data_IF_395478571698
#
_entry.id   IF_395478571698
#
_cell.length_a   1.000
_cell.length_b   1.000
_cell.length_c   1.000
_cell.angle_alpha   90.00
_cell.angle_beta   90.00
_cell.angle_gamma   90.00
#
_symmetry.space_group_name_H-M   'P 1'
#
loop_
_entity.id
_entity.type
_entity.pdbx_description
1 polymer ?
#
# COMPACT_ATOMS: atom_id res chain seq x y z
N UNK A 1 9.27 -1.75 -15.76
CA UNK A 1 10.38 -2.74 -15.97
C UNK A 1 10.08 -4.41 -16.68
N UNK A 2 9.19 -4.97 -16.04
CA UNK A 2 8.37 -6.29 -16.68
C UNK A 2 8.69 -5.65 -18.76
N UNK A 3 7.75 -5.13 -19.14
CA UNK A 3 8.14 -4.69 -20.63
C UNK A 3 9.24 -4.39 -21.02
N UNK A 4 10.17 -3.46 -20.18
CA UNK A 4 12.03 -3.81 -20.37
C UNK A 4 12.36 -5.40 -20.74
N UNK A 5 11.82 -5.77 -19.66
CA UNK A 5 12.80 -7.34 -19.59
C UNK A 5 12.38 -7.83 -20.55
N UNK A 6 10.74 -8.04 -20.68
CA UNK A 6 10.16 -9.07 -22.12
C UNK A 6 10.78 -8.60 -23.50
N UNK A 7 11.14 -6.94 -23.79
CA UNK A 7 11.68 -7.14 -25.10
C UNK A 7 13.29 -6.90 -25.05
N UNK A 8 13.80 -7.33 -24.33
CA UNK A 8 15.20 -7.75 -23.83
C UNK A 8 15.90 -8.90 -24.34
N UNK A 9 14.84 -9.54 -23.56
CA UNK A 9 14.79 -11.21 -23.55
C UNK A 9 13.96 -11.46 -25.09
N UNK A 10 13.43 -11.02 -25.95
CA UNK A 10 12.86 -10.51 -27.36
C UNK A 10 14.66 -10.23 -28.18
N UNK A 11 15.67 -9.72 -27.80
CA UNK A 11 16.50 -9.58 -28.41
C UNK A 11 16.72 -7.99 -28.86
N UNK A 12 15.85 -7.04 -28.51
CA UNK A 12 15.39 -5.64 -28.67
C UNK A 12 16.69 -4.93 -27.60
N UNK A 13 16.92 -3.67 -28.70
CA UNK A 13 17.80 -2.81 -27.43
C UNK A 13 16.74 -1.91 -27.08
N UNK A 14 17.38 -2.28 -25.68
CA UNK A 14 16.15 -1.52 -24.43
C UNK A 14 16.71 -0.02 -23.96
N UNK A 15 16.03 0.73 -23.92
CA UNK A 15 16.40 2.20 -23.29
C UNK A 15 15.18 2.52 -22.21
N UNK A 16 15.43 2.16 -20.95
CA UNK A 16 14.97 2.74 -19.80
C UNK A 16 15.07 3.95 -19.25
N UNK A 17 13.86 4.42 -18.94
CA UNK A 17 14.08 6.07 -18.50
C UNK A 17 13.45 6.31 -17.16
N UNK A 18 13.29 6.68 -16.47
CA UNK A 18 12.90 6.98 -15.56
C UNK A 18 12.97 8.60 -14.11
N UNK A 19 11.85 8.98 -13.78
CA UNK A 19 12.36 10.76 -13.06
C UNK A 19 12.33 10.57 -11.32
N UNK A 20 13.29 10.90 -10.58
CA UNK A 20 12.93 11.04 -9.36
C UNK A 20 13.83 9.76 -8.47
N UNK A 21 13.53 9.75 -6.91
CA UNK A 21 14.14 8.31 -6.91
C UNK A 21 13.25 7.26 -7.41
N UNK A 22 13.92 6.12 -7.63
CA UNK A 22 13.15 4.71 -8.55
C UNK A 22 12.20 4.50 -7.30
N UNK A 23 11.13 4.19 -7.84
CA UNK A 23 10.18 3.62 -7.24
C UNK A 23 11.10 2.56 -6.42
N UNK A 24 10.68 2.00 -5.18
CA UNK A 24 11.79 0.98 -4.39
C UNK A 24 10.81 -0.18 -4.97
N UNK A 25 12.10 -1.45 -5.59
CA UNK A 25 11.46 -2.32 -5.49
C UNK A 25 11.97 -3.14 -4.25
N UNK A 26 11.18 -3.76 -3.50
CA UNK A 26 11.77 -4.82 -2.70
C UNK A 26 12.25 -6.11 -3.05
N UNK A 27 13.48 -6.52 -3.01
CA UNK A 27 13.90 -8.24 -3.48
C UNK A 27 13.37 -8.84 -2.67
N UNK A 28 13.29 -10.25 -3.39
CA UNK A 28 12.81 -11.30 -2.77
C UNK A 28 13.48 -11.50 -0.98
N UNK A 29 13.85 -10.75 -0.33
CA UNK A 29 14.17 -10.98 0.94
C UNK A 29 13.33 -11.63 1.96
N UNK A 30 14.05 -12.89 2.81
CA UNK A 30 13.17 -13.67 3.69
C UNK A 30 12.72 -13.03 4.95
N UNK A 31 12.21 -13.22 5.52
CA UNK A 31 10.85 -14.41 5.24
C UNK A 31 10.02 -13.83 3.95
N UNK A 32 9.56 -14.66 2.79
CA UNK A 32 9.16 -14.51 1.47
C UNK A 32 8.37 -13.25 1.38
N UNK A 33 8.55 -12.53 1.14
CA UNK A 33 7.49 -10.82 0.22
C UNK A 33 6.69 -10.25 2.04
N UNK A 34 7.33 -9.04 2.32
CA UNK A 34 6.44 -8.30 2.91
C UNK A 34 4.90 -8.31 2.57
N UNK A 35 4.00 -7.83 3.62
CA UNK A 35 2.68 -8.16 3.19
C UNK A 35 2.06 -10.04 3.18
N UNK A 36 2.55 -10.89 3.57
CA UNK A 36 2.31 -12.35 3.64
C UNK A 36 2.20 -12.81 4.65
N UNK A 37 2.69 -12.01 5.92
CA UNK A 37 3.68 -13.34 6.98
C UNK A 37 3.00 -12.37 8.02
N UNK A 38 3.01 -13.23 9.61
CA UNK A 38 3.03 -12.26 10.59
C UNK A 38 3.76 -11.28 11.29
N UNK A 39 4.98 -11.84 11.08
CA UNK A 39 5.78 -10.53 10.60
C UNK A 39 5.40 -8.63 10.05
N UNK A 40 4.90 -8.99 8.97
CA UNK A 40 4.61 -7.99 8.78
C UNK A 40 3.65 -7.25 9.48
N UNK A 41 2.41 -7.97 10.03
CA UNK A 41 1.21 -7.34 10.34
C UNK A 41 1.80 -6.82 11.81
N UNK A 42 3.75 -7.32 12.60
CA UNK A 42 3.60 -7.07 13.53
C UNK A 42 4.63 -6.09 13.75
N UNK A 43 5.48 -5.95 12.46
CA UNK A 43 6.00 -4.97 12.54
C UNK A 43 6.26 -3.34 11.12
N UNK A 44 4.91 -3.73 10.64
CA UNK A 44 4.29 -2.73 9.43
C UNK A 44 3.59 -2.01 10.38
N UNK A 45 2.93 -1.23 9.57
CA UNK A 45 2.11 -0.37 10.01
C UNK A 45 0.82 -0.57 10.36
N UNK A 46 0.20 -0.21 11.34
CA UNK A 46 -0.99 -0.36 11.97
C UNK A 46 -2.03 0.48 12.34
N UNK A 47 -2.77 0.89 11.98
CA UNK A 47 -4.07 2.06 12.63
C UNK A 47 -4.26 1.18 14.30
N UNK A 48 -4.98 0.17 13.87
CA UNK A 48 -5.42 -0.45 15.35
C UNK A 48 -4.69 -1.67 15.61
N UNK A 49 -4.10 -1.33 17.20
CA UNK A 49 -2.70 -1.70 17.69
C UNK A 49 -4.63 -2.83 18.33
N UNK A 50 -4.23 -3.97 18.52
CA UNK A 50 -5.05 -5.01 19.25
C UNK A 50 -4.78 -6.34 19.91
N UNK A 51 -3.03 -5.65 20.21
CA UNK A 51 -2.72 -7.24 20.70
C UNK A 51 -1.27 -6.87 21.26
N UNK A 52 -1.03 -7.00 22.46
CA UNK A 52 0.07 -6.60 23.39
C UNK A 52 1.15 -6.63 22.89
N UNK A 53 1.87 -7.70 21.51
CA UNK A 53 3.01 -7.67 20.92
C UNK A 53 2.75 -6.33 20.03
N UNK A 54 1.84 -6.22 19.68
CA UNK A 54 1.64 -4.95 18.44
C UNK A 54 1.77 -3.31 19.39
N UNK A 55 1.36 -3.37 20.74
CA UNK A 55 1.52 -2.46 21.03
C UNK A 55 2.93 -2.46 22.00
N UNK A 56 3.64 -3.59 22.06
CA UNK A 56 4.99 -3.44 22.21
C UNK A 56 5.98 -2.77 21.22
N UNK A 57 5.85 -3.26 20.24
CA UNK A 57 6.92 -3.01 19.20
C UNK A 57 6.33 -1.60 18.82
N UNK A 58 5.02 -1.38 18.87
CA UNK A 58 5.10 0.39 17.83
C UNK A 58 5.00 1.35 19.07
N UNK A 59 4.32 1.15 20.27
CA UNK A 59 3.83 2.34 21.63
C UNK A 59 5.27 2.23 22.72
N UNK A 60 6.30 1.15 23.10
CA UNK A 60 7.10 1.34 23.52
C UNK A 60 8.34 1.80 23.26
N UNK A 61 9.36 2.07 23.62
CA UNK A 61 10.60 2.72 22.91
C UNK A 61 11.28 1.67 22.87
N UNK A 62 11.66 0.47 23.25
CA UNK A 62 12.27 -0.61 22.97
C UNK A 62 11.33 -1.26 22.34
N UNK A 63 10.66 -1.44 21.92
CA UNK A 63 9.72 -2.53 20.68
C UNK A 63 9.96 -1.81 19.59
N UNK A 64 9.83 0.01 19.30
CA UNK A 64 9.91 0.77 18.14
C UNK A 64 11.46 0.69 17.80
N UNK A 65 12.35 0.21 18.66
CA UNK A 65 13.66 0.49 17.96
C UNK A 65 13.77 -0.74 17.33
N UNK A 66 13.38 -1.71 18.04
CA UNK A 66 13.24 -3.19 17.24
C UNK A 66 13.06 -3.13 15.81
N UNK A 67 11.26 -2.21 15.68
CA UNK A 67 11.18 -2.41 14.30
C UNK A 67 11.95 -1.18 13.77
N UNK A 68 11.99 0.04 14.07
CA UNK A 68 13.40 0.44 13.30
C UNK A 68 14.38 -0.15 12.62
N UNK A 69 15.20 -0.94 13.58
CA UNK A 69 16.74 -1.65 13.44
C UNK A 69 15.74 -2.87 12.24
N UNK A 70 15.10 -3.22 12.28
CA UNK A 70 14.41 -4.22 10.72
C UNK A 70 14.44 -3.49 9.65
N UNK A 71 13.72 -2.66 9.76
CA UNK A 71 13.40 -1.76 8.54
C UNK A 71 14.61 -1.43 7.94
N UNK A 72 15.66 -0.53 8.66
CA UNK A 72 17.31 -0.20 8.59
C UNK A 72 17.94 -1.32 8.06
N UNK A 73 18.21 -3.00 8.79
CA UNK A 73 18.41 -3.69 7.99
C UNK A 73 17.72 -4.04 6.59
N UNK A 74 16.44 -4.20 6.39
CA UNK A 74 15.73 -4.29 4.85
C UNK A 74 16.00 -2.77 3.94
N UNK A 75 16.29 -2.51 5.02
CA UNK A 75 16.94 -0.83 3.87
C UNK A 75 18.43 -1.07 2.88
N UNK A 76 19.32 -1.76 4.09
CA UNK A 76 20.68 -2.05 3.76
C UNK A 76 20.38 -3.05 2.70
N UNK A 77 19.81 -4.28 2.90
CA UNK A 77 19.60 -5.40 1.71
C UNK A 77 19.32 -4.85 -0.01
N UNK A 78 18.68 -3.84 -0.04
CA UNK A 78 17.44 -3.23 -0.82
C UNK A 78 18.78 -2.63 -1.53
N UNK A 79 19.20 -1.14 -0.81
CA UNK A 79 20.98 -0.25 -1.30
C UNK A 79 21.89 -1.54 -1.72
N UNK A 80 22.44 -2.60 -1.28
CA UNK A 80 23.39 -3.61 -2.04
C UNK A 80 22.30 -4.05 -3.15
N UNK A 81 21.31 -4.60 -3.01
CA UNK A 81 20.69 -5.30 -4.32
C UNK A 81 20.73 -4.06 -5.87
N UNK A 82 20.67 -2.47 -5.38
CA UNK A 82 20.62 -1.54 -5.95
C UNK A 82 21.99 -1.22 -6.99
N UNK A 83 22.50 -0.85 -5.55
CA UNK A 83 24.34 -1.35 -6.11
C UNK A 83 24.42 -2.22 -6.75
N UNK A 84 24.47 -3.45 -7.00
CA UNK A 84 24.93 -4.87 -7.48
C UNK A 84 24.70 -4.63 -9.05
N UNK A 85 23.39 -4.57 -9.09
CA UNK A 85 22.80 -3.76 -10.42
C UNK A 85 23.10 -2.70 -11.09
N UNK A 86 24.21 -1.26 -10.89
CA UNK A 86 23.86 -0.07 -11.29
C UNK A 86 22.98 0.61 -10.93
N UNK A 87 22.11 0.23 -9.98
CA UNK A 87 20.85 1.47 -9.79
C UNK A 87 21.40 2.28 -8.57
N UNK A 88 20.81 3.59 -8.44
CA UNK A 88 21.18 4.40 -7.34
C UNK A 88 20.46 4.25 -6.47
N UNK A 89 21.10 3.64 -5.10
CA UNK A 89 20.84 3.44 -3.72
C UNK A 89 19.53 4.71 -3.09
N UNK A 90 18.67 3.69 -2.61
CA UNK A 90 17.56 4.16 -2.35
C UNK A 90 18.18 5.37 -0.97
N UNK A 91 17.37 6.53 -0.40
CA UNK A 91 17.97 7.45 0.38
C UNK A 91 16.92 7.89 1.63
N UNK A 92 15.54 7.79 0.76
CA UNK A 92 14.52 7.81 1.98
C UNK A 92 14.12 7.09 2.83
N UNK A 93 13.63 7.19 3.88
CA UNK A 93 13.01 5.73 5.11
C UNK A 93 12.02 4.59 4.58
N UNK A 94 12.80 3.29 4.34
CA UNK A 94 11.88 2.36 3.60
C UNK A 94 10.49 2.19 4.63
N UNK A 95 10.59 2.66 6.19
CA UNK A 95 9.26 2.03 6.92
C UNK A 95 8.02 3.53 6.49
N UNK A 96 8.82 4.84 6.69
CA UNK A 96 7.99 5.78 6.35
C UNK A 96 7.83 6.19 4.37
N UNK A 97 8.38 5.52 3.94
CA UNK A 97 7.77 5.70 2.34
C UNK A 97 7.51 4.22 1.61
N UNK A 98 6.70 3.51 2.49
CA UNK A 98 6.50 2.33 1.41
C UNK A 98 5.22 2.44 0.77
N UNK A 99 4.45 3.62 0.26
CA UNK A 99 3.90 4.02 -0.52
C UNK A 99 4.58 4.23 -1.84
N UNK A 100 6.08 4.36 -1.86
CA UNK A 100 6.76 4.68 -2.93
C UNK A 100 7.60 3.52 -3.36
N UNK A 101 6.79 2.19 -2.72
CA UNK A 101 7.47 0.72 -3.06
C UNK A 101 6.94 0.47 -4.65
N UNK A 102 7.12 -0.27 -5.58
CA UNK A 102 6.82 -1.31 -6.13
C UNK A 102 7.11 -2.97 -5.32
N UNK A 103 5.95 -4.07 -5.94
CA UNK A 103 6.41 -5.46 -5.81
C UNK A 103 7.73 -6.11 -5.71
N UNK A 104 7.87 -7.24 -5.35
CA UNK A 104 9.02 -7.98 -5.04
C UNK A 104 10.14 -7.99 -6.60
N UNK A 105 11.00 -7.87 -6.76
CA UNK A 105 12.39 -8.45 -8.09
C UNK A 105 12.48 -9.69 -7.84
N UNK A 106 11.60 -10.48 -8.84
CA UNK A 106 12.33 -11.38 -9.26
C UNK A 106 13.64 -11.30 -9.60
N UNK A 107 14.58 -12.40 -8.80
CA UNK A 107 15.95 -12.63 -9.78
C UNK A 107 16.11 -13.90 -10.73
N UNK A 108 15.37 -14.25 -11.50
CA UNK A 108 16.03 -14.71 -12.72
C UNK A 108 16.47 -14.17 -13.37
N UNK A 109 17.49 -14.96 -14.25
CA UNK A 109 18.32 -13.63 -15.34
C UNK A 109 17.66 -13.60 -15.80
N UNK A 110 16.30 -13.84 -16.72
CA UNK A 110 15.41 -13.02 -17.52
C UNK A 110 14.51 -12.06 -17.11
N UNK A 111 14.93 -11.41 -15.60
CA UNK A 111 14.31 -10.53 -15.10
C UNK A 111 15.08 -9.03 -15.37
N UNK A 112 14.48 -8.03 -14.78
CA UNK A 112 15.01 -6.73 -15.00
C UNK A 112 16.26 -6.24 -14.50
N UNK A 113 16.60 -6.34 -13.48
CA UNK A 113 18.10 -6.37 -12.36
C UNK A 113 18.75 -6.97 -13.05
N UNK A 114 19.38 -8.62 -13.66
CA UNK A 114 19.95 -9.11 -14.31
C UNK A 114 20.51 -8.83 -15.80
N UNK A 115 19.21 -8.33 -16.26
CA UNK A 115 19.46 -7.57 -17.27
C UNK A 115 20.27 -6.06 -17.94
N UNK A 116 19.49 -5.40 -16.91
CA UNK A 116 20.14 -4.48 -16.73
C UNK A 116 21.90 -4.42 -16.44
N UNK A 117 22.00 -5.18 -15.56
CA UNK A 117 23.51 -5.60 -15.37
C UNK A 117 24.62 -6.02 -16.32
N UNK A 118 23.66 -6.81 -17.03
CA UNK A 118 24.22 -7.52 -18.19
C UNK A 118 24.37 -6.42 -19.68
N UNK A 119 23.73 -5.13 -19.49
CA UNK A 119 23.69 -4.34 -20.40
C UNK A 119 22.58 -4.47 -21.25
N UNK A 120 22.09 -5.48 -21.30
CA UNK A 120 20.63 -5.56 -22.44
C UNK A 120 19.83 -4.90 -22.24
N UNK A 121 19.98 -3.89 -21.33
CA UNK A 121 18.67 -2.72 -20.60
C UNK A 121 19.87 -1.67 -20.63
N UNK A 122 19.73 -0.75 -21.34
CA UNK A 122 20.61 0.86 -21.15
C UNK A 122 19.69 1.85 -20.06
N UNK A 123 19.73 2.23 -19.26
CA UNK A 123 19.18 3.33 -18.35
C UNK A 123 19.93 4.92 -18.34
N UNK A 124 18.71 5.40 -18.50
CA UNK A 124 19.13 7.24 -18.22
C UNK A 124 17.98 7.59 -17.35
N UNK A 125 19.05 8.25 -15.95
CA UNK A 125 18.46 8.38 -15.16
C UNK A 125 17.95 10.42 -14.74
N UNK A 126 16.93 10.48 -14.33
CA UNK A 126 16.85 11.67 -14.11
C UNK A 126 16.73 12.78 -15.03
N UNK A 127 15.81 11.87 -16.42
CA UNK A 127 15.63 12.68 -17.20
C UNK A 127 14.01 12.93 -17.57
N UNK A 128 13.97 14.05 -18.48
CA UNK A 128 12.44 14.46 -18.74
C UNK A 128 12.61 14.14 -20.11
N UNK A 129 11.29 13.56 -20.91
CA UNK A 129 10.93 13.41 -22.21
C UNK A 129 10.45 14.99 -22.48
N UNK A 130 11.10 15.93 -23.56
CA UNK A 130 10.95 17.14 -23.80
C UNK A 130 10.16 17.29 -25.12
N UNK A 131 10.82 16.28 -25.55
CA UNK A 131 10.15 16.27 -27.14
C UNK A 131 10.87 15.26 -28.37
N UNK A 132 9.47 15.05 -29.20
CA UNK A 132 9.64 13.61 -30.16
C UNK A 132 10.14 14.59 -31.65
N UNK A 133 11.46 14.48 -32.19
CA UNK A 133 11.19 14.27 -33.68
C UNK A 133 10.88 13.07 -34.00
N UNK A 134 10.30 13.16 -34.90
CA UNK A 134 9.49 12.23 -36.30
C UNK A 134 10.18 11.68 -37.38
N UNK A 135 10.81 13.47 -37.88
CA UNK A 135 11.76 12.94 -38.59
C UNK A 135 13.39 12.19 -38.71
N UNK A 136 13.89 12.44 -37.58
CA UNK A 136 14.83 11.73 -36.72
C UNK A 136 14.56 10.33 -36.35
N UNK A 137 13.18 10.40 -36.02
CA UNK A 137 12.91 8.86 -35.10
C UNK A 137 13.61 9.37 -33.54
N UNK A 138 13.54 10.18 -33.04
CA UNK A 138 14.72 10.43 -31.67
C UNK A 138 13.51 11.12 -30.54
N UNK A 139 13.57 10.83 -29.39
CA UNK A 139 13.28 11.59 -28.07
C UNK A 139 14.45 12.11 -27.65
N UNK A 140 13.73 13.56 -27.33
CA UNK A 140 14.82 14.84 -26.42
C UNK A 140 14.50 14.60 -24.54
N UNK A 141 15.35 14.07 -24.65
CA UNK A 141 15.77 14.21 -22.54
C UNK A 141 16.29 15.12 -22.38
N UNK A 142 15.61 15.97 -21.33
CA UNK A 142 16.08 17.05 -20.47
C UNK A 142 16.36 16.46 -19.14
N UNK A 143 17.67 17.05 -18.78
CA UNK A 143 17.84 16.61 -16.95
C UNK A 143 17.38 18.04 -16.37
N UNK A 144 17.68 17.71 -14.49
CA UNK A 144 17.45 19.38 -13.99
C UNK A 144 18.33 20.48 -14.18
N UNK A 145 19.28 19.90 -14.68
CA UNK A 145 20.46 20.74 -14.81
C UNK A 145 20.39 21.70 -16.34
N UNK A 146 19.03 21.27 -17.37
CA UNK A 146 19.15 21.63 -18.58
C UNK A 146 19.91 21.15 -19.71
N UNK A 147 20.93 19.99 -19.37
CA UNK A 147 21.39 19.23 -20.16
C UNK A 147 20.73 18.44 -20.99
N UNK A 148 20.97 18.68 -22.49
CA UNK A 148 19.59 17.66 -23.43
C UNK A 148 20.35 16.65 -24.11
N UNK A 149 19.79 15.53 -24.00
CA UNK A 149 20.47 13.81 -24.91
C UNK A 149 19.20 13.64 -25.94
N UNK A 150 19.40 13.45 -26.89
CA UNK A 150 18.78 13.08 -27.98
C UNK A 150 18.90 11.34 -27.96
N UNK A 151 18.03 10.99 -27.71
CA UNK A 151 17.77 9.24 -28.04
C UNK A 151 17.39 8.88 -29.23
N UNK A 152 17.67 8.20 -29.81
CA UNK A 152 17.17 7.11 -31.49
C UNK A 152 16.44 6.21 -31.09
N UNK A 153 15.07 6.06 -31.69
CA UNK A 153 14.30 4.77 -31.27
C UNK A 153 12.98 4.71 -32.08
N UNK A 154 12.98 3.47 -32.11
CA UNK A 154 11.99 3.02 -33.37
C UNK A 154 10.47 2.86 -32.56
N UNK A 155 10.35 3.15 -31.10
CA UNK A 155 9.34 2.91 -30.67
C UNK A 155 9.35 3.71 -29.16
N UNK A 156 8.58 3.89 -28.61
CA UNK A 156 8.38 4.34 -27.35
C UNK A 156 7.16 3.66 -26.35
N UNK A 157 7.72 3.27 -25.32
CA UNK A 157 6.80 2.25 -24.40
C UNK A 157 6.56 3.50 -23.43
N UNK A 158 5.44 4.21 -22.99
CA UNK A 158 4.83 4.67 -21.80
C UNK A 158 4.41 3.83 -21.21
N UNK A 159 5.41 3.65 -19.79
CA UNK A 159 4.93 2.60 -18.78
C UNK A 159 4.63 3.78 -17.65
N UNK A 160 3.83 4.27 -17.50
CA UNK A 160 3.57 5.37 -16.84
C UNK A 160 2.79 5.38 -15.85
N UNK A 161 1.76 3.89 -15.65
CA UNK A 161 0.67 3.11 -15.07
C UNK A 161 -0.30 3.49 -15.23
N UNK A 162 -1.65 3.19 -14.16
CA UNK A 162 -3.37 3.83 -14.90
C UNK A 162 -3.33 4.79 -13.68
N UNK A 163 -4.43 4.90 -14.00
CA UNK A 163 -5.53 6.29 -13.60
C UNK A 163 -6.34 5.28 -13.04
N UNK A 164 -6.78 4.95 -11.33
CA UNK A 164 -7.87 4.25 -10.72
C UNK A 164 -8.57 4.83 -10.50
N UNK A 165 -9.64 4.70 -9.83
CA UNK A 165 -10.78 5.02 -8.93
C UNK A 165 -10.98 6.20 -9.04
N UNK A 166 -11.11 6.94 -10.92
CA UNK A 166 -11.91 8.41 -11.43
C UNK A 166 -13.20 8.17 -11.46
N UNK A 167 -13.59 6.94 -11.72
CA UNK A 167 -14.95 6.93 -11.69
C UNK A 167 -16.03 7.75 -12.84
N UNK A 168 -15.10 8.10 -13.97
CA UNK A 168 -15.45 8.88 -14.64
C UNK A 168 -16.88 8.71 -15.44
N UNK A 169 -17.24 7.17 -15.67
CA UNK A 169 -18.64 6.78 -15.71
C UNK A 169 -19.60 7.21 -14.98
N UNK A 170 -19.06 8.00 -13.85
CA UNK A 170 -20.14 8.72 -13.07
C UNK A 170 -20.12 10.20 -13.01
N UNK A 171 -21.46 10.85 -13.05
CA UNK A 171 -21.34 12.49 -13.06
C UNK A 171 -20.40 12.71 -12.22
N UNK A 172 -19.99 14.05 -12.40
CA UNK A 172 -18.83 14.74 -11.09
C UNK A 172 -19.29 15.13 -10.10
N UNK A 173 -20.49 16.12 -10.20
CA UNK A 173 -21.84 15.64 -9.07
C UNK A 173 -21.92 14.91 -8.61
N UNK A 174 -22.29 13.87 -8.64
CA UNK A 174 -22.65 12.26 -8.33
C UNK A 174 -21.51 11.74 -7.76
N UNK A 175 -20.07 11.70 -8.21
CA UNK A 175 -18.97 11.29 -7.59
C UNK A 175 -18.79 12.44 -6.67
N UNK A 176 -18.93 13.38 -6.39
CA UNK A 176 -18.34 14.23 -5.19
C UNK A 176 -19.54 14.34 -3.92
N UNK A 177 -21.11 14.06 -4.17
CA UNK A 177 -22.03 13.76 -3.28
C UNK A 177 -21.76 12.37 -2.96
N UNK A 178 -21.06 11.38 -3.46
CA UNK A 178 -20.45 10.17 -3.35
C UNK A 178 -19.54 10.02 -2.47
N UNK A 179 -18.66 11.51 -2.31
CA UNK A 179 -17.48 11.44 -1.45
C UNK A 179 -16.56 10.33 -2.39
N UNK A 180 -16.22 10.56 -3.22
CA UNK A 180 -15.33 10.08 -4.38
C UNK A 180 -14.40 10.63 -4.86
N UNK A 181 -14.56 11.93 -5.07
CA UNK A 181 -13.21 13.26 -4.94
C UNK A 181 -12.82 13.18 -3.39
N UNK A 182 -11.71 13.16 -4.38
CA UNK A 182 -10.57 13.21 -3.03
C UNK A 182 -10.08 14.60 -2.88
N UNK A 183 -10.62 14.95 -1.84
CA UNK A 183 -10.48 16.70 -1.04
C UNK A 183 -9.91 16.95 -0.58
N UNK A 184 -9.11 18.28 -0.55
CA UNK A 184 -8.13 19.10 0.68
C UNK A 184 -9.41 19.33 2.02
N UNK A 185 -8.86 19.43 2.97
CA UNK A 185 -9.29 20.52 3.90
C UNK A 185 -8.90 22.15 3.25
N UNK A 186 -10.47 22.71 3.43
CA UNK A 186 -10.54 23.61 2.95
C UNK A 186 -10.28 25.06 4.05
N UNK A 187 -10.17 25.03 5.06
CA UNK A 187 -9.45 26.34 5.93
C UNK A 187 -8.40 25.85 6.37
N UNK A 188 -7.78 26.90 6.55
CA UNK A 188 -6.12 26.82 7.57
C UNK A 188 -6.81 26.61 9.05
N UNK A 189 -7.69 26.84 9.63
CA UNK A 189 -8.03 26.26 10.88
C UNK A 189 -8.59 24.92 10.46
N UNK A 190 -8.84 24.48 9.63
CA UNK A 190 -9.41 22.59 9.49
C UNK A 190 -7.89 22.44 9.26
N UNK A 191 -6.55 22.80 8.61
CA UNK A 191 -5.28 22.08 8.09
C UNK A 191 -5.02 22.30 9.64
N UNK A 192 -4.89 23.18 10.34
CA UNK A 192 -4.32 22.96 11.47
C UNK A 192 -4.48 22.08 12.54
N UNK A 193 -5.90 22.07 12.49
CA UNK A 193 -6.67 21.01 13.22
C UNK A 193 -5.71 19.82 13.31
N UNK A 194 -6.16 19.50 11.30
CA UNK A 194 -5.93 18.32 11.10
C UNK A 194 -4.55 17.96 11.41
N UNK A 195 -3.64 18.82 11.03
CA UNK A 195 -1.79 18.74 11.10
C UNK A 195 -1.55 18.54 12.88
N UNK A 196 -2.54 19.22 13.82
CA UNK A 196 -2.34 18.67 15.28
C UNK A 196 -2.52 17.57 15.59
N UNK A 197 -3.92 16.74 15.42
CA UNK A 197 -4.54 15.20 14.95
C UNK A 197 -3.34 14.70 14.60
N UNK A 198 -2.93 14.43 13.27
CA UNK A 198 -1.76 13.65 12.88
C UNK A 198 -0.57 13.69 14.04
N UNK A 199 0.04 14.49 14.18
CA UNK A 199 1.13 14.72 15.32
C UNK A 199 1.04 14.20 16.54
N UNK A 200 -0.21 14.40 16.99
CA UNK A 200 -0.50 13.47 18.03
C UNK A 200 -0.67 12.27 18.02
N UNK A 201 -1.74 11.87 17.19
CA UNK A 201 -1.27 10.15 16.68
C UNK A 201 0.33 9.98 16.36
N UNK A 202 1.03 10.14 15.89
CA UNK A 202 2.26 9.91 15.46
C UNK A 202 3.25 10.07 16.91
N UNK A 203 3.15 10.69 17.89
CA UNK A 203 3.09 10.97 19.65
C UNK A 203 2.87 9.39 20.12
N UNK A 204 2.19 8.96 20.12
CA UNK A 204 2.33 7.38 20.52
C UNK A 204 2.79 6.59 19.75
N UNK A 205 3.10 6.44 18.12
CA UNK A 205 3.83 5.69 17.86
C UNK A 205 5.22 5.88 18.09
N UNK A 206 5.76 4.99 18.96
CA UNK A 206 7.04 5.61 18.88
C UNK A 206 8.36 4.93 18.11
N UNK A 207 7.39 4.58 16.84
CA UNK A 207 8.33 3.87 15.64
C UNK A 207 8.17 5.05 14.56
N UNK A 208 8.01 6.31 14.56
CA UNK A 208 7.65 7.10 13.59
C UNK A 208 8.06 8.50 14.20
N UNK A 209 9.19 8.95 13.39
CA UNK A 209 10.05 10.34 14.37
C UNK A 209 9.82 11.43 13.09
N UNK A 210 9.11 12.25 13.41
CA UNK A 210 9.31 13.46 12.01
C UNK A 210 7.48 14.18 12.27
N UNK A 211 7.69 15.27 11.95
CA UNK A 211 6.99 17.05 12.26
C UNK A 211 6.60 16.81 11.14
N UNK A 212 7.02 16.42 9.83
CA UNK A 212 6.52 16.69 8.78
C UNK A 212 5.02 16.72 8.24
N UNK A 213 4.26 17.38 7.79
CA UNK A 213 2.85 17.34 7.37
C UNK A 213 3.07 17.98 6.16
N UNK A 214 2.00 17.14 5.47
CA UNK A 214 1.83 17.24 3.86
C UNK A 214 0.01 17.38 3.94
N UNK A 215 -0.42 18.41 3.06
CA UNK A 215 -1.68 18.35 3.03
C UNK A 215 -2.42 17.75 1.78
N UNK A 216 -2.57 16.58 1.93
CA UNK A 216 -3.10 15.39 0.85
C UNK A 216 -4.43 14.91 0.62
N UNK A 217 -4.79 15.18 -0.45
CA UNK A 217 -6.43 14.81 -1.11
C UNK A 217 -6.49 13.59 -0.61
N UNK A 218 -8.02 13.20 0.21
CA UNK A 218 -8.30 12.17 0.67
C UNK A 218 -10.19 12.17 0.34
N UNK A 219 -10.40 10.36 -0.34
CA UNK A 219 -11.89 10.33 -0.04
C UNK A 219 -12.43 10.34 1.00
N UNK A 220 -13.92 10.22 0.89
CA UNK A 220 -14.56 9.88 2.27
C UNK A 220 -15.37 8.62 1.76
N UNK A 221 -14.68 7.58 2.12
CA UNK A 221 -15.20 6.34 1.89
C UNK A 221 -14.78 5.86 2.79
N UNK A 222 -16.30 5.06 3.82
CA UNK A 222 -15.75 3.95 4.71
C UNK A 222 -14.89 3.02 4.53
N UNK A 223 -13.65 2.60 5.16
CA UNK A 223 -13.05 1.84 4.94
C UNK A 223 -12.23 1.31 3.57
N UNK A 224 -13.03 2.40 2.62
CA UNK A 224 -12.53 2.09 1.09
C UNK A 224 -13.62 1.36 0.01
N UNK A 225 -14.75 1.06 1.20
CA UNK A 225 -15.87 0.48 0.72
C UNK A 225 -17.10 1.54 0.74
N UNK A 226 -17.50 1.89 1.76
CA UNK A 226 -18.93 2.54 2.00
C UNK A 226 -18.79 4.37 1.70
N UNK A 227 -19.19 4.26 0.77
CA UNK A 227 -19.42 5.85 0.61
C UNK A 227 -19.98 6.50 2.00
N UNK A 228 -19.50 7.82 2.55
CA UNK A 228 -20.25 8.52 3.51
C UNK A 228 -21.56 8.57 3.47
N UNK A 229 -22.01 9.24 1.94
CA UNK A 229 -23.42 9.93 1.96
C UNK A 229 -24.14 8.84 1.48
N UNK A 230 -23.96 7.78 1.60
CA UNK A 230 -24.75 6.31 1.42
C UNK A 230 -24.60 5.33 2.47
N UNK A 231 -24.01 6.02 3.63
CA UNK A 231 -23.71 5.09 5.22
C UNK A 231 -25.23 4.58 5.29
N UNK A 232 -26.47 5.59 5.91
CA UNK A 232 -27.43 5.21 6.17
C UNK A 232 -28.61 4.53 5.26
N UNK A 233 -28.71 4.57 3.79
CA UNK A 233 -28.93 3.35 2.99
C UNK A 233 -28.38 2.19 2.86
N UNK A 234 -27.18 2.32 2.92
CA UNK A 234 -26.28 0.76 2.69
C UNK A 234 -26.48 -0.08 1.53
N UNK A 235 -26.82 0.61 0.42
CA UNK A 235 -27.23 0.09 -0.75
C UNK A 235 -25.99 0.38 -1.91
N UNK A 236 -25.29 0.82 -1.79
CA UNK A 236 -23.94 1.09 -2.25
C UNK A 236 -22.62 0.76 -1.88
N UNK A 237 -21.80 0.45 -2.63
CA UNK A 237 -20.60 -0.10 -2.24
C UNK A 237 -19.52 -0.27 -2.93
N UNK A 238 -18.24 -0.30 -2.39
CA UNK A 238 -17.12 -0.16 -4.00
C UNK A 238 -16.04 -1.58 -3.43
N UNK A 239 -15.53 -2.06 -4.22
CA UNK A 239 -15.10 -3.10 -4.00
C UNK A 239 -13.50 -3.02 -5.01
N UNK A 240 -12.29 -3.37 -4.99
CA UNK A 240 -11.22 -3.82 -6.04
C UNK A 240 -10.42 -2.45 -6.04
N UNK A 241 -10.81 -0.76 -5.21
CA UNK A 241 -10.62 0.11 -5.42
C UNK A 241 -9.55 0.29 -4.10
N UNK A 242 -9.44 -0.88 -3.32
CA UNK A 242 -8.32 -0.89 -2.35
C UNK A 242 -7.27 -1.67 -3.14
N UNK A 243 -6.07 -0.93 -3.12
CA UNK A 243 -5.11 -1.56 -3.51
C UNK A 243 -4.05 -2.22 -2.65
N UNK A 244 -4.26 -3.63 -2.59
CA UNK A 244 -3.59 -4.28 -1.92
C UNK A 244 -2.06 -4.53 -2.70
N UNK A 245 -0.96 -5.10 -1.52
CA UNK A 245 0.42 -5.43 -2.54
C UNK A 245 0.85 -6.13 -2.81
N UNK A 246 0.21 -7.41 -1.98
CA UNK A 246 0.79 -8.83 -1.71
C UNK A 246 -0.58 -9.80 -1.91
N UNK A 247 -1.43 -10.07 -1.80
CA UNK A 247 -2.49 -11.31 -1.92
C UNK A 247 -3.50 -10.09 -2.13
N UNK A 248 -3.83 -9.99 -3.52
CA UNK A 248 -5.54 -9.09 -3.79
C UNK A 248 -6.53 -10.11 -3.64
N UNK A 249 -6.15 -11.32 -3.65
CA UNK A 249 -7.62 -12.22 -4.09
C UNK A 249 -8.22 -12.53 -2.58
N UNK A 250 -7.00 -12.54 -1.41
CA UNK A 250 -7.88 -12.70 -0.12
C UNK A 250 -8.59 -11.24 0.05
N UNK A 251 -7.34 -10.07 0.13
CA UNK A 251 -8.47 -8.72 0.50
C UNK A 251 -9.80 -8.42 -0.28
N UNK A 252 -9.39 -8.89 -1.97
CA UNK A 252 -10.78 -8.93 -2.24
C UNK A 252 -12.19 -9.79 -2.00
N UNK A 253 -11.75 -10.84 -1.27
CA UNK A 253 -12.50 -12.26 -0.69
C UNK A 253 -13.15 -11.30 0.50
N UNK A 254 -12.34 -11.13 1.32
CA UNK A 254 -12.70 -10.34 2.70
C UNK A 254 -13.89 -9.54 1.89
N UNK A 255 -13.46 -8.51 1.64
CA UNK A 255 -14.29 -7.57 0.66
C UNK A 255 -15.44 -7.88 0.56
N UNK A 256 -15.66 -9.12 -0.36
CA UNK A 256 -16.37 -9.06 -0.95
C UNK A 256 -17.59 -9.28 0.03
N UNK A 257 -17.05 -10.43 1.10
CA UNK A 257 -17.87 -10.86 2.47
C UNK A 257 -18.56 -9.67 3.28
N UNK A 258 -17.72 -8.69 3.47
CA UNK A 258 -18.12 -7.87 4.30
C UNK A 258 -19.37 -6.80 3.52
N UNK A 259 -18.92 -6.41 2.23
CA UNK A 259 -20.27 -6.05 1.20
C UNK A 259 -21.40 -6.64 1.46
N UNK A 260 -21.21 -8.10 1.92
CA UNK A 260 -22.54 -9.08 1.36
C UNK A 260 -23.21 -8.23 2.62
N UNK A 261 -22.36 -8.78 3.68
CA UNK A 261 -23.05 -8.44 5.22
C UNK A 261 -23.63 -6.71 5.38
N UNK A 262 -22.94 -6.07 5.08
CA UNK A 262 -23.71 -4.37 4.57
C UNK A 262 -24.72 -4.39 4.01
N UNK A 263 -25.13 -5.32 2.46
CA UNK A 263 -26.05 -4.98 2.47
C UNK A 263 -27.24 -6.48 3.03
N UNK A 264 -27.14 -7.07 3.32
CA UNK A 264 -27.86 -7.78 4.09
C UNK A 264 -28.55 -7.50 5.97
N UNK A 265 -27.70 -6.19 5.93
CA UNK A 265 -27.66 -6.04 7.17
C UNK A 265 -27.45 -6.97 8.54
N UNK A 266 -26.85 -7.22 7.80
CA UNK A 266 -26.10 -8.40 9.59
C UNK A 266 -26.03 -8.06 10.95
N UNK A 267 -26.80 -8.57 11.62
CA UNK A 267 -26.44 -7.57 13.10
C UNK A 267 -25.02 -8.13 13.52
N UNK A 268 -24.22 -8.84 13.68
CA UNK A 268 -23.06 -9.18 13.62
C UNK A 268 -21.53 -7.83 12.90
N UNK A 269 -22.24 -7.32 12.14
CA UNK A 269 -21.27 -6.73 11.29
C UNK A 269 -21.70 -5.12 12.01
N UNK A 270 -20.48 -4.60 12.63
CA UNK A 270 -19.93 -3.48 13.28
C UNK A 270 -19.48 -2.65 12.64
N UNK A 271 -20.79 -1.61 12.62
CA UNK A 271 -20.50 -0.20 11.62
C UNK A 271 -20.73 0.88 12.90
N UNK A 272 -20.22 1.68 12.61
CA UNK A 272 -20.88 3.03 13.27
C UNK A 272 -21.94 3.23 13.53
N UNK A 273 -21.92 4.05 14.88
CA UNK A 273 -23.80 3.93 15.13
C UNK A 273 -24.29 5.26 14.46
N UNK A 274 -23.63 6.25 14.13
CA UNK A 274 -24.33 7.38 13.57
C UNK A 274 -23.16 7.40 12.22
N UNK A 275 -23.73 8.20 11.06
CA UNK A 275 -23.50 9.25 10.75
C UNK A 275 -21.88 10.00 10.80
N UNK A 276 -22.42 10.72 11.90
CA UNK A 276 -21.55 11.63 12.71
C UNK A 276 -19.96 10.47 12.99
N UNK A 277 -19.99 9.23 13.51
CA UNK A 277 -18.58 8.23 13.90
C UNK A 277 -18.73 7.61 12.68
N UNK A 278 -19.47 7.72 11.73
CA UNK A 278 -18.75 7.29 10.62
C UNK A 278 -17.76 8.30 9.92
N UNK A 279 -17.98 9.33 9.92
CA UNK A 279 -17.36 10.56 9.77
C UNK A 279 -15.58 10.64 10.07
N UNK A 280 -15.66 10.69 11.26
CA UNK A 280 -14.79 10.65 12.55
C UNK A 280 -14.11 9.67 12.06
N UNK A 281 -14.68 8.07 11.80
CA UNK A 281 -13.81 6.68 11.36
C UNK A 281 -12.90 6.95 10.17
N UNK A 282 -13.38 7.72 9.46
CA UNK A 282 -12.97 7.86 7.80
C UNK A 282 -12.30 8.95 7.89
N UNK A 283 -12.60 9.69 8.71
CA UNK A 283 -11.04 10.80 9.17
C UNK A 283 -10.08 10.33 10.11
N UNK A 284 -10.12 9.48 10.76
CA UNK A 284 -9.05 8.28 11.57
C UNK A 284 -8.23 7.94 10.70
N UNK A 285 -8.81 7.24 9.64
CA UNK A 285 -8.46 6.00 8.87
C UNK A 285 -7.38 7.12 7.79
N UNK A 286 -7.92 8.44 7.76
CA UNK A 286 -7.47 9.20 6.57
C UNK A 286 -6.39 9.71 7.23
N UNK A 287 -6.22 10.13 8.24
CA UNK A 287 -5.29 11.04 9.69
C UNK A 287 -4.15 9.89 9.80
N UNK A 288 -4.58 8.71 9.86
CA UNK A 288 -3.55 7.26 9.98
C UNK A 288 -2.53 7.60 8.52
N UNK A 289 -3.06 7.54 7.54
CA UNK A 289 -2.36 7.66 6.14
C UNK A 289 -1.45 8.84 6.32
N UNK A 290 -1.59 10.11 6.42
CA UNK A 290 -1.25 11.20 6.56
C UNK A 290 -0.11 11.48 7.88
N UNK A 291 0.29 10.39 8.97
CA UNK A 291 0.60 10.23 9.85
C UNK A 291 2.19 9.38 9.47
N UNK A 292 1.08 8.32 8.72
CA UNK A 292 2.00 7.17 8.43
C UNK A 292 2.62 7.29 7.22
N UNK A 293 2.43 8.56 6.47
CA UNK A 293 3.49 8.80 5.45
C UNK A 293 4.04 10.37 4.99
N UNK A 294 4.91 10.67 6.22
CA UNK A 294 4.93 12.62 6.10
C UNK A 294 5.38 12.99 4.81
N UNK A 295 4.43 14.29 4.20
CA UNK A 295 5.33 14.21 2.67
C UNK A 295 4.98 13.58 1.86
N UNK A 296 4.71 12.64 1.63
CA UNK A 296 4.01 11.64 1.05
C UNK A 296 2.45 11.50 0.70
N UNK A 297 2.13 11.82 -0.72
CA UNK A 297 0.30 11.39 -1.07
C UNK A 297 0.47 10.28 -1.99
N UNK A 298 0.58 8.96 -0.76
CA UNK A 298 -0.12 7.82 -1.46
C UNK A 298 -0.70 7.51 -2.46
N UNK A 299 -1.80 8.15 -2.83
CA UNK A 299 -2.64 8.10 -3.62
C UNK A 299 -1.72 8.60 -5.29
N UNK A 300 -1.56 9.65 -5.06
CA UNK A 300 -0.38 9.60 -6.39
C UNK A 300 0.68 8.98 -6.70
N UNK A 301 1.38 8.29 -5.46
CA UNK A 301 2.63 7.27 -5.67
C UNK A 301 1.63 5.66 -6.28
N UNK A 302 0.80 5.69 -5.85
CA UNK A 302 0.36 4.36 -6.37
C UNK A 302 -1.40 4.46 -6.40
N UNK A 303 -1.57 4.78 -7.81
CA UNK A 303 -3.28 5.15 -7.71
C UNK A 303 -4.36 4.15 -7.35
N UNK A 304 -4.67 4.43 -6.20
CA UNK A 304 -6.00 3.72 -5.30
C UNK A 304 -7.15 4.11 -5.13
N UNK A 305 -7.80 3.95 -5.82
CA UNK A 305 -9.72 4.47 -5.85
C UNK A 305 -10.11 4.91 -4.40
N UNK A 306 -10.00 4.09 -3.46
CA UNK A 306 -11.32 4.90 -2.37
C UNK A 306 -10.33 4.61 -0.85
N UNK A 307 -9.00 4.07 -0.78
CA UNK A 307 -8.37 3.55 0.58
C UNK A 307 -6.69 3.16 0.10
N UNK A 308 -5.90 3.27 0.84
CA UNK A 308 -4.45 3.22 0.50
C UNK A 308 -4.24 2.03 1.63
N UNK A 309 -4.07 0.37 1.51
CA UNK A 309 -3.76 -0.19 2.33
C UNK A 309 -2.09 -0.26 2.38
N UNK A 310 -1.72 -0.38 1.23
CA UNK A 310 -0.13 -0.34 0.67
C UNK A 310 0.68 -1.94 1.61
N UNK A 311 1.53 -2.23 2.18
CA UNK A 311 2.18 -2.98 2.93
C UNK A 311 1.12 -4.07 3.89
N UNK A 312 -0.10 -3.27 4.27
CA UNK A 312 -0.91 -3.43 5.86
C UNK A 312 -2.48 -4.32 5.30
N UNK A 313 -1.51 -4.85 4.09
CA UNK A 313 -3.24 -5.86 3.79
C UNK A 313 -3.70 -6.63 4.50
N UNK A 314 -3.14 -7.02 5.36
CA UNK A 314 -3.46 -8.51 5.81
C UNK A 314 -4.01 -7.63 7.34
N UNK A 315 -3.72 -6.46 8.09
CA UNK A 315 -3.53 -5.30 8.62
C UNK A 315 -5.21 -4.71 8.32
N UNK A 316 -5.82 -3.83 6.90
CA UNK A 316 -6.86 -3.83 6.56
C UNK A 316 -7.54 -5.29 6.47
N UNK A 317 -7.44 -6.26 6.12
CA UNK A 317 -8.25 -7.50 6.21
C UNK A 317 -8.58 -7.94 7.28
N UNK A 318 -8.02 -7.64 8.18
CA UNK A 318 -8.64 -7.81 9.73
C UNK A 318 -9.07 -6.99 10.28
N UNK A 319 -9.48 -5.84 10.11
CA UNK A 319 -10.28 -4.75 10.01
C UNK A 319 -11.46 -5.09 9.99
N UNK A 320 -11.72 -5.55 8.83
CA UNK A 320 -12.69 -6.12 8.01
C UNK A 320 -13.43 -7.21 8.44
N UNK A 321 -12.95 -8.44 8.91
CA UNK A 321 -13.23 -9.59 9.54
C UNK A 321 -13.56 -9.00 10.53
N UNK A 322 -12.79 -7.79 12.13
CA UNK A 322 -13.64 -7.78 12.95
C UNK A 322 -15.14 -6.86 13.04
N UNK A 323 -14.80 -6.40 11.94
CA UNK A 323 -16.18 -5.90 11.57
C UNK A 323 -16.87 -6.74 11.35
N UNK A 324 -16.62 -7.70 10.85
CA UNK A 324 -18.03 -8.68 10.70
C UNK A 324 -18.11 -9.80 11.95
N UNK A 325 -17.19 -9.66 12.83
CA UNK A 325 -17.35 -10.45 14.23
C UNK A 325 -16.51 -11.65 14.03
N UNK A 326 -15.82 -11.35 13.23
CA UNK A 326 -15.02 -13.18 12.92
C UNK A 326 -13.67 -13.07 13.18
N UNK A 327 -12.66 -13.97 13.61
CA UNK A 327 -11.60 -14.22 14.40
C UNK A 327 -10.83 -13.20 12.95
N UNK A 328 -9.86 -12.42 13.38
CA UNK A 328 -8.83 -11.57 12.58
C UNK A 328 -7.52 -12.16 12.42
N UNK A 329 -7.51 -13.41 13.68
CA UNK A 329 -5.67 -13.47 13.38
C UNK A 329 -5.74 -15.33 13.00
N UNK A 330 -6.28 -15.14 11.51
CA UNK A 330 -6.56 -16.32 10.92
C UNK A 330 -4.94 -17.33 10.55
N UNK A 331 -3.77 -16.55 10.49
CA UNK A 331 -2.39 -16.79 10.45
C UNK A 331 -1.94 -17.72 11.71
N UNK A 332 -2.48 -18.83 11.77
CA UNK A 332 -2.49 -19.86 13.17
C UNK A 332 -0.81 -20.47 12.81
N UNK A 333 -0.69 -20.40 14.14
CA UNK A 333 0.73 -21.42 13.76
C UNK A 333 1.06 -22.49 15.35
N UNK A 334 1.32 -23.53 14.76
CA UNK A 334 1.74 -24.69 15.84
C UNK A 334 3.03 -24.63 16.80
N UNK A 335 3.66 -23.76 16.38
CA UNK A 335 5.27 -23.54 16.69
C UNK A 335 5.64 -22.58 18.38
N UNK A 336 5.69 -23.39 19.03
CA UNK A 336 5.70 -22.83 20.39
C UNK A 336 6.03 -21.38 20.32
N UNK A 337 5.53 -20.36 20.86
CA UNK A 337 5.91 -18.84 21.52
C UNK A 337 7.39 -18.36 21.22
N UNK A 338 7.71 -19.61 22.30
CA UNK A 338 9.45 -19.37 22.86
C UNK A 338 10.40 -20.00 21.53
N UNK A 339 10.48 -20.18 20.24
CA UNK A 339 10.98 -21.00 19.27
C UNK A 339 11.11 -19.41 18.42
N UNK A 340 10.44 -18.17 18.94
CA UNK A 340 10.51 -17.06 18.25
C UNK A 340 12.47 -16.59 18.12
N UNK A 341 12.41 -17.22 18.72
CA UNK A 341 14.32 -16.77 19.02
C UNK A 341 15.12 -17.85 17.55
N UNK A 342 14.68 -18.88 17.35
CA UNK A 342 15.28 -19.85 16.97
C UNK A 342 15.56 -19.65 15.04
N UNK A 343 16.41 -19.93 14.82
CA UNK A 343 17.00 -19.95 13.35
C UNK A 343 15.88 -20.86 12.10
N UNK A 344 14.77 -21.45 13.07
CA UNK A 344 13.85 -22.07 12.14
C UNK A 344 12.86 -21.32 12.35
N UNK A 345 12.82 -20.87 10.68
CA UNK A 345 11.77 -20.02 10.23
C UNK A 345 10.61 -20.21 10.60
N UNK A 346 9.83 -20.82 11.72
CA UNK A 346 8.06 -21.03 11.95
C UNK A 346 7.58 -20.34 12.59
N UNK A 347 7.51 -19.53 13.30
CA UNK A 347 5.91 -18.87 13.83
C UNK A 347 5.97 -17.38 13.32
N UNK A 348 7.12 -16.36 12.91
CA UNK A 348 6.97 -15.29 12.28
C UNK A 348 6.71 -15.44 10.51
N UNK A 349 7.37 -16.20 10.11
CA UNK A 349 7.22 -16.32 8.51
C UNK A 349 5.81 -17.44 8.73
N UNK A 350 4.46 -17.31 9.40
CA UNK A 350 3.19 -18.02 9.05
C UNK A 350 2.68 -16.90 8.15
N UNK A 351 2.84 -17.59 6.91
CA UNK A 351 2.03 -16.89 5.84
C UNK A 351 0.86 -17.34 5.77
N UNK A 352 0.05 -16.19 4.90
CA UNK A 352 -1.33 -16.14 4.88
C UNK A 352 -1.48 -17.47 3.92
N UNK A 353 -2.69 -17.91 3.96
CA UNK A 353 -3.06 -19.26 2.84
C UNK A 353 -4.81 -18.93 2.89
N UNK A 354 -5.18 -18.94 1.14
CA UNK A 354 -6.49 -19.05 0.44
C UNK A 354 -7.35 -19.60 1.35
N UNK A 355 -7.10 -21.15 2.08
CA UNK A 355 -7.90 -22.01 2.21
C UNK A 355 -8.34 -21.66 3.92
N UNK A 356 -7.52 -20.39 4.55
CA UNK A 356 -8.11 -19.95 5.46
C UNK A 356 -8.98 -18.87 5.59
N UNK A 357 -9.72 -18.43 4.17
CA UNK A 357 -10.50 -17.66 3.87
C UNK A 357 -11.57 -18.79 3.56
N UNK A 358 -11.02 -19.64 2.96
CA UNK A 358 -12.48 -20.27 1.85
C UNK A 358 -13.52 -20.46 3.05
N UNK A 359 -13.48 -20.37 4.31
CA UNK A 359 -14.63 -20.76 5.03
C UNK A 359 -15.73 -19.74 6.04
N UNK A 360 -15.65 -18.63 4.77
CA UNK A 360 -15.80 -16.89 5.27
C UNK A 360 -17.42 -17.01 5.60
N UNK A 361 -17.72 -17.74 4.47
CA UNK A 361 -19.65 -17.88 3.95
C UNK A 361 -20.05 -18.87 5.12
N UNK A 362 -19.61 -19.65 5.51
CA UNK A 362 -19.50 -20.70 6.92
C UNK A 362 -19.75 -20.17 8.04
N UNK A 363 -18.56 -19.30 8.37
CA UNK A 363 -18.46 -18.50 9.50
C UNK A 363 -19.86 -17.59 9.56
N UNK A 364 -20.30 -16.57 9.00
CA UNK A 364 -20.97 -15.55 8.56
C UNK A 364 -22.74 -16.22 9.01
N UNK A 365 -22.87 -17.72 8.04
CA UNK A 365 -23.80 -18.11 8.48
C UNK A 365 -24.16 -18.67 9.57
N UNK A 366 -23.63 -19.03 10.16
CA UNK A 366 -23.16 -19.87 11.87
C UNK A 366 -23.76 -18.66 12.66
N UNK A 367 -22.91 -18.00 12.44
CA UNK A 367 -23.67 -15.91 13.27
C UNK A 367 -24.84 -15.70 13.10
N UNK A 368 -25.40 -15.63 11.68
CA UNK A 368 -26.55 -15.39 11.57
C UNK A 368 -27.76 -16.08 12.45
N UNK A 369 -27.31 -17.62 11.98
CA UNK A 369 -28.10 -18.45 13.11
C UNK A 369 -28.08 -18.38 14.42
N UNK A 370 -26.94 -18.18 14.84
CA UNK A 370 -26.21 -18.09 16.19
C UNK A 370 -27.19 -16.66 17.02
N UNK A 371 -27.59 -15.30 15.91
CA UNK A 371 -28.44 -14.55 16.73
C UNK A 371 -29.89 -14.26 16.28
N UNK A 372 -30.42 -14.88 15.19
CA UNK A 372 -31.36 -15.50 15.42
C UNK A 372 -32.35 -16.20 16.56
N UNK A 373 -31.41 -16.40 16.85
CA UNK A 373 -32.38 -17.64 17.96
C UNK A 373 -31.95 -16.57 19.11
#
# INVERSE_FOLDING_TARGET
MDTAALLANRGKKVIWTFRGPLKWFAPTVPPGMMGANRLDIMFGPSRIIDSWTMWFYHCTFIGAKWVKAFWKMMRSGWRHTYVEHGLPPPETDPYLSLAQFAGGIPSSPSDFLPLLKEGKIAMIQNVNPTSINSEKFSVEFTNSDGEVKNVRCGAIVTATGYRGGTYDFMESKLRKHLGLVRCLANSDIEINKTKKEVLDMRKKWKTIDGEEYKNVRLPLVFRGILPYSRFEERDFAITGATRPFFVPAITYEVESHWISSLFKRDPFLKLPQSKKECLEEIKADNNFTRARYPGIDPYECIPSGTYFSGFDDLCYTRVQLRDMSLDPWRQKSNAPWWKFWSNEKRWLDVRVNPEQYATLGEERRMLREKIGR
#
